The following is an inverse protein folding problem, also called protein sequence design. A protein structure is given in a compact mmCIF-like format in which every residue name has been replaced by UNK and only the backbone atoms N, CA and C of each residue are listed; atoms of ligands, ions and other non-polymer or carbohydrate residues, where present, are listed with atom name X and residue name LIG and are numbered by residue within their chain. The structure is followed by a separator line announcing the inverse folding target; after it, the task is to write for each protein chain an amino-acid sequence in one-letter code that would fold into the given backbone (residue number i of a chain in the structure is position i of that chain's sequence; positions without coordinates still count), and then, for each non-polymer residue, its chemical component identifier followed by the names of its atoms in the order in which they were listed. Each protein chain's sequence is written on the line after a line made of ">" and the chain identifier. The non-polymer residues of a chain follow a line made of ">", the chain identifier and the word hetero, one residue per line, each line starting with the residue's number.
data_IF_732061714561
#
_entry.id   IF_732061714561
#
_cell.length_a   1.000
_cell.length_b   1.000
_cell.length_c   1.000
_cell.angle_alpha   90.00
_cell.angle_beta   90.00
_cell.angle_gamma   90.00
#
_symmetry.space_group_name_H-M   'P 1'
#
loop_
_entity.id
_entity.type
_entity.pdbx_description
1 polymer ?
#
# COMPACT_ATOMS: atom_id res chain seq x y z
N UNK A 1 -6.16 -5.24 -56.05
CA UNK A 1 -5.41 -6.27 -55.14
C UNK A 1 -5.24 -5.89 -53.54
N UNK A 2 -5.87 -6.10 -53.02
CA UNK A 2 -6.00 -7.99 -52.11
C UNK A 2 -4.62 -8.03 -51.51
N UNK A 3 -4.12 -7.74 -50.46
CA UNK A 3 -4.34 -8.55 -49.48
C UNK A 3 -3.88 -8.02 -47.60
N UNK A 4 -4.95 -8.01 -46.59
CA UNK A 4 -5.14 -9.02 -45.81
C UNK A 4 -4.24 -8.96 -44.54
N UNK A 5 -4.81 -8.01 -43.62
CA UNK A 5 -5.03 -8.54 -42.08
C UNK A 5 -3.21 -9.63 -41.65
N UNK A 6 -2.56 -8.95 -40.59
CA UNK A 6 -2.48 -9.76 -39.44
C UNK A 6 -1.83 -9.14 -38.12
N UNK A 7 -2.96 -8.85 -36.70
CA UNK A 7 -2.71 -8.29 -36.08
C UNK A 7 -1.76 -9.61 -35.35
N UNK A 8 -0.20 -9.05 -35.10
CA UNK A 8 0.69 -9.83 -33.94
C UNK A 8 0.53 -9.19 -32.76
N UNK A 9 -0.11 -9.90 -32.07
CA UNK A 9 -0.09 -10.22 -30.31
C UNK A 9 1.03 -10.27 -29.89
N UNK A 10 1.88 -9.64 -29.87
CA UNK A 10 2.88 -9.89 -29.11
C UNK A 10 3.12 -10.27 -27.35
N UNK A 11 2.52 -11.36 -27.03
CA UNK A 11 2.66 -12.20 -25.92
C UNK A 11 4.05 -12.25 -25.33
N UNK A 12 4.22 -11.48 -24.16
CA UNK A 12 5.73 -11.47 -23.60
C UNK A 12 5.31 -12.84 -22.61
N UNK A 13 5.96 -13.62 -22.91
CA UNK A 13 6.27 -15.21 -22.27
C UNK A 13 7.39 -14.93 -21.60
N UNK A 14 7.76 -14.15 -20.37
CA UNK A 14 9.38 -14.83 -19.88
C UNK A 14 9.06 -15.96 -19.76
N UNK A 15 9.50 -16.67 -20.27
CA UNK A 15 10.04 -18.09 -19.94
C UNK A 15 11.59 -17.96 -19.82
N UNK A 16 12.68 -18.15 -18.61
CA UNK A 16 14.22 -17.96 -18.74
C UNK A 16 13.96 -19.74 -19.25
N UNK A 17 15.16 -19.80 -20.13
CA UNK A 17 15.88 -20.77 -19.83
C UNK A 17 17.03 -20.66 -19.51
N UNK A 18 17.74 -22.07 -18.42
CA UNK A 18 19.03 -21.48 -17.93
C UNK A 18 20.02 -21.72 -18.80
N UNK A 19 20.94 -21.07 -18.59
CA UNK A 19 22.62 -21.44 -18.58
C UNK A 19 23.45 -20.93 -17.21
N UNK A 20 24.36 -22.11 -16.50
CA UNK A 20 24.68 -21.94 -15.14
C UNK A 20 25.64 -20.75 -15.00
N UNK A 21 25.07 -19.86 -13.99
CA UNK A 21 25.71 -19.15 -13.74
C UNK A 21 25.30 -19.21 -12.09
N UNK A 22 25.60 -19.33 -10.80
CA UNK A 22 24.86 -18.91 -9.46
C UNK A 22 24.34 -17.93 -9.22
N UNK A 23 23.46 -18.37 -9.24
CA UNK A 23 21.98 -16.66 -9.05
C UNK A 23 22.52 -16.56 -7.64
N UNK A 24 23.31 -15.73 -7.04
CA UNK A 24 23.36 -15.09 -5.27
C UNK A 24 22.00 -15.00 -5.45
N UNK A 25 21.60 -15.40 -5.06
CA UNK A 25 20.43 -15.37 -4.48
C UNK A 25 20.37 -13.85 -3.64
N UNK A 26 19.99 -12.55 -4.26
CA UNK A 26 19.98 -11.57 -3.59
C UNK A 26 18.86 -11.96 -1.81
N UNK A 27 19.34 -12.16 -0.97
CA UNK A 27 18.29 -12.28 -0.07
C UNK A 27 17.83 -11.18 0.74
N UNK A 28 16.91 -10.71 0.53
CA UNK A 28 16.22 -9.47 0.34
C UNK A 28 16.09 -9.67 2.43
N UNK A 29 16.37 -8.95 2.74
CA UNK A 29 15.97 -8.77 4.70
C UNK A 29 15.59 -7.95 4.76
N UNK A 30 13.95 -8.15 5.37
CA UNK A 30 13.10 -7.12 5.80
C UNK A 30 13.43 -5.70 6.26
N UNK A 31 13.42 -4.75 6.75
CA UNK A 31 13.63 -4.18 7.76
C UNK A 31 12.73 -4.19 8.99
N UNK A 32 13.73 -4.11 10.35
CA UNK A 32 12.67 -3.89 11.61
C UNK A 32 11.98 -2.41 11.40
N UNK A 33 10.74 -2.90 11.94
CA UNK A 33 9.94 -1.52 11.63
C UNK A 33 9.37 -1.20 13.01
N UNK A 34 9.36 -0.06 13.32
CA UNK A 34 8.79 0.61 14.57
C UNK A 34 8.00 0.21 15.36
N UNK A 35 7.43 0.09 16.51
CA UNK A 35 5.91 0.12 16.84
C UNK A 35 5.16 1.25 16.86
N UNK A 36 3.75 0.18 16.63
CA UNK A 36 2.39 1.37 16.40
C UNK A 36 2.63 2.29 17.17
N UNK A 37 2.49 3.71 17.15
CA UNK A 37 2.35 4.73 18.06
C UNK A 37 1.15 4.62 18.77
N UNK A 38 1.45 4.71 20.19
CA UNK A 38 -0.18 4.10 21.07
C UNK A 38 -0.38 5.50 21.69
N UNK A 39 0.03 6.66 21.90
CA UNK A 39 -0.11 7.93 22.25
C UNK A 39 -0.07 9.53 21.61
N UNK A 40 -0.76 10.39 22.10
CA UNK A 40 -0.18 11.63 21.07
C UNK A 40 1.04 11.96 21.16
N UNK A 41 1.63 11.42 21.98
CA UNK A 41 3.37 11.73 22.13
C UNK A 41 4.24 10.81 20.89
N UNK A 42 3.77 9.72 20.97
CA UNK A 42 4.48 8.80 20.04
C UNK A 42 4.22 9.02 18.67
N UNK A 43 2.61 9.34 18.47
CA UNK A 43 2.43 10.41 17.29
C UNK A 43 3.08 11.21 16.50
N UNK A 44 3.90 12.61 17.42
CA UNK A 44 4.36 13.22 17.17
C UNK A 44 6.13 12.52 17.03
N UNK A 45 6.34 11.79 17.89
CA UNK A 45 7.95 10.90 17.85
C UNK A 45 7.70 10.09 16.38
N UNK A 46 7.31 9.93 15.94
CA UNK A 46 6.91 8.82 14.43
C UNK A 46 7.07 9.82 13.37
N UNK A 47 5.97 11.00 13.12
CA UNK A 47 5.78 11.66 12.41
C UNK A 47 7.29 13.15 12.66
N UNK A 48 7.97 13.39 13.04
CA UNK A 48 8.63 13.83 13.22
C UNK A 48 9.97 13.79 11.63
N UNK A 49 10.31 12.44 11.88
CA UNK A 49 11.18 12.08 10.49
C UNK A 49 10.38 12.72 9.34
N UNK A 50 9.41 12.77 9.01
CA UNK A 50 8.36 13.39 7.93
C UNK A 50 8.37 14.45 7.88
N UNK A 51 8.18 15.07 9.04
CA UNK A 51 8.35 16.61 8.79
C UNK A 51 9.93 17.33 8.47
N UNK A 52 10.43 16.91 9.07
CA UNK A 52 12.57 17.03 8.34
C UNK A 52 12.88 16.65 6.90
N UNK A 53 11.24 15.26 6.68
CA UNK A 53 11.80 15.28 5.21
C UNK A 53 10.82 16.17 3.73
N UNK A 54 10.20 16.99 4.77
CA UNK A 54 8.97 17.63 4.20
C UNK A 54 7.96 16.80 3.57
N UNK A 55 7.35 15.74 3.87
CA UNK A 55 6.72 14.59 3.32
C UNK A 55 5.50 14.16 4.41
N UNK A 56 4.98 15.40 5.56
CA UNK A 56 4.00 14.99 6.40
C UNK A 56 2.90 14.01 6.06
N UNK A 57 2.40 14.11 4.89
CA UNK A 57 1.21 13.69 3.91
C UNK A 57 1.40 12.02 4.24
N UNK A 58 2.51 11.35 3.92
CA UNK A 58 2.75 10.19 3.44
C UNK A 58 2.84 9.31 4.54
N UNK A 59 3.28 9.91 5.80
CA UNK A 59 2.66 9.09 7.29
C UNK A 59 1.54 9.10 7.38
N UNK A 60 0.81 9.87 7.53
CA UNK A 60 -1.07 9.82 7.31
C UNK A 60 -1.29 8.88 6.53
N UNK A 61 -0.71 8.55 5.31
CA UNK A 61 -1.31 8.01 4.03
C UNK A 61 -0.51 6.27 4.40
N UNK A 62 0.60 6.12 4.62
CA UNK A 62 1.26 4.91 5.28
C UNK A 62 -0.34 4.26 6.14
N UNK A 63 -0.54 5.27 7.34
CA UNK A 63 -1.57 4.78 8.13
C UNK A 63 -2.68 4.76 8.16
N UNK A 64 -3.16 5.05 7.04
CA UNK A 64 -4.59 5.14 6.22
C UNK A 64 -4.18 3.30 5.53
N UNK A 65 -2.96 3.24 4.63
CA UNK A 65 -3.32 1.88 4.02
C UNK A 65 -3.02 0.80 5.43
N UNK A 66 -2.54 0.97 6.32
CA UNK A 66 -2.43 -0.18 7.48
C UNK A 66 -4.24 0.01 8.03
N UNK A 67 -4.58 0.91 8.10
CA UNK A 67 -6.00 0.62 8.59
C UNK A 67 -7.08 0.18 7.43
N UNK A 68 -6.35 0.43 6.40
CA UNK A 68 -7.66 -0.07 5.45
C UNK A 68 -7.35 -1.74 5.59
N UNK A 69 -6.47 -2.16 5.76
CA UNK A 69 -5.65 -3.55 6.35
C UNK A 69 -6.72 -3.85 7.81
N UNK A 70 -7.36 -3.14 8.68
CA UNK A 70 -7.34 -3.48 9.26
C UNK A 70 -6.45 -3.94 10.71
N UNK A 71 -4.81 -3.66 10.26
CA UNK A 71 -4.14 -4.15 11.01
C UNK A 71 -3.63 -2.71 11.82
N UNK A 72 -3.80 -1.90 11.87
CA UNK A 72 -3.61 -0.57 12.70
C UNK A 72 -3.98 -1.53 14.17
N UNK A 73 -3.47 -1.07 15.12
CA UNK A 73 -3.85 -1.22 16.57
C UNK A 73 -4.99 -0.04 16.81
N UNK A 74 -5.96 -0.84 17.75
CA UNK A 74 -6.91 0.25 18.03
C UNK A 74 -6.74 1.60 18.86
N UNK A 75 -5.41 1.26 20.12
CA UNK A 75 -4.83 2.28 20.61
C UNK A 75 -4.00 3.27 19.76
N UNK A 76 -3.80 3.21 18.87
CA UNK A 76 -2.95 3.56 17.57
C UNK A 76 -4.10 4.61 16.77
N UNK A 77 -5.39 3.88 16.62
CA UNK A 77 -6.89 4.66 16.13
C UNK A 77 -7.14 5.93 17.13
N UNK A 78 -7.02 5.82 18.59
CA UNK A 78 -7.14 6.58 19.67
C UNK A 78 -6.40 7.61 19.47
N UNK A 79 -4.88 7.54 19.44
CA UNK A 79 -3.94 8.64 19.24
C UNK A 79 -3.70 9.21 17.92
N UNK A 80 -4.27 8.95 16.89
CA UNK A 80 -4.49 9.62 15.66
C UNK A 80 -6.12 10.57 15.73
N UNK A 81 -6.79 9.78 16.79
CA UNK A 81 -8.20 10.56 16.64
C UNK A 81 -7.27 11.91 17.66
N UNK A 82 -6.74 11.83 18.73
CA UNK A 82 -6.46 12.87 19.79
C UNK A 82 -5.56 14.08 18.99
N UNK A 83 -4.76 13.45 17.82
CA UNK A 83 -3.92 13.98 17.14
C UNK A 83 -4.75 15.45 16.66
N UNK A 84 -5.80 14.41 15.59
CA UNK A 84 -6.55 15.13 15.20
C UNK A 84 -6.99 16.32 15.63
N UNK A 85 -7.47 16.02 16.92
CA UNK A 85 -8.49 16.95 17.66
C UNK A 85 -7.52 17.73 18.41
N UNK A 86 -6.44 17.90 18.32
CA UNK A 86 -5.18 18.89 19.08
C UNK A 86 -4.68 20.10 17.59
N UNK A 87 -5.24 19.42 16.80
CA UNK A 87 -4.55 19.98 15.68
C UNK A 87 -5.50 20.43 14.06
N UNK A 88 -6.89 20.92 14.43
CA UNK A 88 -8.29 21.14 14.30
C UNK A 88 -7.77 21.63 12.76
N UNK A 89 -7.03 22.49 12.66
CA UNK A 89 -6.52 23.61 11.10
C UNK A 89 -6.03 22.57 10.40
N UNK A 90 -5.60 21.74 10.41
CA UNK A 90 -5.01 20.66 9.53
C UNK A 90 -6.24 19.54 8.66
N UNK A 91 -7.19 19.19 9.93
CA UNK A 91 -8.50 18.88 9.18
C UNK A 91 -9.85 19.29 9.25
N UNK A 92 -9.58 20.72 9.58
CA UNK A 92 -10.79 21.38 9.18
C UNK A 92 -11.88 21.56 7.38
N UNK A 93 -11.40 20.80 6.49
CA UNK A 93 -11.63 20.57 5.58
C UNK A 93 -12.35 19.10 5.79
N UNK A 94 -12.72 18.57 6.47
CA UNK A 94 -13.26 16.24 6.74
C UNK A 94 -13.18 16.84 8.15
N UNK A 95 -13.66 17.93 9.19
CA UNK A 95 -14.19 17.57 10.03
C UNK A 95 -13.43 17.12 11.21
N UNK A 96 -11.99 17.15 11.03
CA UNK A 96 -11.34 16.09 12.53
C UNK A 96 -11.00 14.67 11.87
N UNK A 97 -11.69 14.24 10.48
CA UNK A 97 -11.53 12.98 10.31
C UNK A 97 -10.12 12.57 9.58
N UNK A 98 -9.00 12.33 9.94
CA UNK A 98 -7.58 12.01 9.45
C UNK A 98 -8.01 11.17 8.29
N UNK A 99 -8.53 10.36 8.05
CA UNK A 99 -8.82 9.18 6.83
C UNK A 99 -9.41 9.78 5.84
N UNK A 100 -10.35 11.04 5.95
CA UNK A 100 -10.97 12.10 5.02
C UNK A 100 -10.37 12.49 4.58
N UNK A 101 -9.31 13.24 6.05
CA UNK A 101 -8.32 14.42 5.31
C UNK A 101 -7.17 14.00 3.93
N UNK A 102 -6.65 12.33 4.63
CA UNK A 102 -5.80 11.52 3.67
C UNK A 102 -6.73 11.55 1.98
N UNK A 103 -7.64 11.00 2.34
CA UNK A 103 -8.41 10.83 0.78
C UNK A 103 -8.38 11.87 0.18
N UNK A 104 -9.17 13.28 0.66
CA UNK A 104 -9.52 14.59 0.01
C UNK A 104 -8.05 15.03 -0.50
N UNK A 105 -6.64 14.84 0.35
CA UNK A 105 -5.46 15.90 0.36
C UNK A 105 -4.87 15.04 -0.99
N UNK A 106 -4.62 13.80 -1.13
CA UNK A 106 -3.93 13.09 -2.32
C UNK A 106 -4.91 12.50 -3.21
N UNK A 107 -6.58 13.27 -3.32
CA UNK A 107 -7.31 13.15 -4.46
C UNK A 107 -7.44 11.54 -4.80
N UNK A 108 -7.33 11.03 -3.55
CA UNK A 108 -7.27 8.73 -3.64
C UNK A 108 -8.67 8.44 -4.77
N UNK A 109 -8.36 7.72 -5.16
CA UNK A 109 -9.48 7.48 -6.11
C UNK A 109 -10.50 6.22 -5.21
N UNK A 110 -11.87 5.79 -5.59
CA UNK A 110 -12.68 5.46 -5.18
C UNK A 110 -12.38 3.70 -5.21
N UNK A 111 -11.26 3.25 -6.16
CA UNK A 111 -10.63 1.69 -5.90
C UNK A 111 -9.13 1.64 -5.24
N UNK A 112 -9.08 2.94 -4.37
CA UNK A 112 -7.06 2.73 -3.53
C UNK A 112 -7.48 1.53 -2.48
N UNK A 113 -8.66 1.27 -1.90
CA UNK A 113 -8.90 0.33 -0.84
C UNK A 113 -8.54 -1.18 -1.62
N UNK A 114 -8.86 -1.15 -2.81
CA UNK A 114 -8.82 -2.31 -3.67
C UNK A 114 -7.59 -2.72 -4.12
N UNK A 115 -7.29 -1.48 -4.33
CA UNK A 115 -5.15 -1.83 -4.53
C UNK A 115 -4.67 -2.25 -3.69
N UNK A 116 -4.64 -1.57 -2.01
CA UNK A 116 -4.07 -1.51 -0.89
C UNK A 116 -4.55 -3.36 -0.82
N UNK A 117 -5.13 -3.86 -0.74
CA UNK A 117 -5.91 -4.74 -0.76
C UNK A 117 -5.36 -5.83 -1.63
N UNK A 118 -5.29 -6.12 -2.62
CA UNK A 118 -5.00 -6.89 -3.73
C UNK A 118 -3.40 -6.74 -3.69
N UNK A 119 -2.65 -5.61 -3.48
CA UNK A 119 -1.36 -6.01 -3.48
C UNK A 119 -1.12 -6.29 -1.60
N UNK A 120 -1.35 -5.83 -0.83
CA UNK A 120 -1.15 -7.09 0.16
C UNK A 120 -1.03 -8.57 0.11
N UNK A 121 -2.68 -8.91 -0.35
CA UNK A 121 -2.59 -10.30 -0.68
C UNK A 121 -1.37 -10.60 -1.44
N UNK A 122 -1.23 -10.38 -2.43
CA UNK A 122 -0.38 -10.52 -3.44
C UNK A 122 1.40 -10.52 -3.04
N UNK A 123 1.58 -9.33 -2.03
CA UNK A 123 2.60 -9.41 -1.34
C UNK A 123 2.89 -10.10 -0.41
N UNK A 124 2.01 -10.48 0.35
CA UNK A 124 2.44 -11.23 1.60
C UNK A 124 2.60 -12.63 1.20
N UNK A 125 1.86 -13.50 0.63
CA UNK A 125 1.96 -14.61 -0.17
C UNK A 125 3.64 -14.49 -0.43
N UNK A 126 4.10 -13.33 -1.27
CA UNK A 126 5.34 -13.46 -1.94
C UNK A 126 6.14 -13.67 -0.64
N UNK A 127 6.06 -12.67 0.06
CA UNK A 127 7.05 -13.06 1.25
C UNK A 127 6.94 -14.09 2.21
N UNK A 128 5.71 -14.74 2.68
CA UNK A 128 5.59 -15.94 2.76
C UNK A 128 6.35 -17.43 2.65
N UNK A 129 6.55 -17.05 0.47
CA UNK A 129 6.91 -17.98 0.21
C UNK A 129 8.70 -18.00 0.30
N UNK A 130 8.87 -17.05 0.42
CA UNK A 130 10.23 -16.43 0.28
C UNK A 130 10.88 -16.62 2.37
N UNK A 131 9.89 -17.36 2.62
CA UNK A 131 10.59 -17.38 4.71
C UNK A 131 10.19 -16.06 5.47
N UNK A 132 9.22 -15.01 4.95
CA UNK A 132 9.34 -13.89 6.38
C UNK A 132 7.74 -13.63 6.17
N UNK A 133 8.05 -12.75 7.21
CA UNK A 133 6.25 -12.05 7.19
C UNK A 133 6.60 -10.71 6.89
N UNK A 134 5.54 -10.35 5.75
CA UNK A 134 5.94 -9.15 5.24
C UNK A 134 4.81 -8.11 6.65
N UNK A 135 5.61 -7.45 7.47
CA UNK A 135 4.88 -6.48 8.34
C UNK A 135 4.45 -5.14 7.81
N UNK A 136 3.37 -5.04 7.85
CA UNK A 136 2.13 -4.04 7.79
C UNK A 136 2.12 -2.57 7.00
N UNK A 137 2.94 -2.23 8.19
CA UNK A 137 3.71 -0.92 8.04
C UNK A 137 4.84 -0.69 6.77
N UNK A 138 5.65 -1.41 7.09
CA UNK A 138 6.84 -2.00 5.85
C UNK A 138 5.94 -2.18 4.34
N UNK A 139 4.95 -2.79 4.28
CA UNK A 139 4.38 -2.58 3.13
C UNK A 139 3.54 -1.26 2.88
N UNK A 140 3.21 -0.77 3.72
CA UNK A 140 2.50 0.64 3.92
C UNK A 140 3.67 1.62 3.13
N UNK A 141 4.59 1.42 3.58
CA UNK A 141 5.83 2.08 2.91
C UNK A 141 5.98 2.07 1.41
N UNK A 142 6.72 0.71 1.10
CA UNK A 142 6.52 0.37 -0.46
C UNK A 142 5.13 1.09 -0.75
N UNK A 143 4.07 0.49 -0.59
CA UNK A 143 2.64 1.38 -0.99
C UNK A 143 2.75 2.78 -1.41
N UNK A 144 3.22 3.65 -0.65
CA UNK A 144 2.91 5.15 -0.96
C UNK A 144 4.34 5.38 -1.33
N UNK A 145 5.11 4.78 -1.44
CA UNK A 145 6.47 5.04 -2.61
C UNK A 145 5.72 4.44 -3.95
N UNK A 146 5.60 3.21 -4.13
CA UNK A 146 5.49 2.82 -5.25
C UNK A 146 3.97 3.83 -5.99
N UNK A 147 3.19 4.47 -5.57
CA UNK A 147 1.79 5.17 -5.55
C UNK A 147 2.38 6.26 -6.00
N UNK A 148 3.47 7.25 -5.56
CA UNK A 148 3.70 8.38 -5.55
C UNK A 148 5.44 8.46 -6.60
N UNK A 149 5.09 7.36 -7.90
CA UNK A 149 5.93 7.58 -9.16
C UNK A 149 4.72 8.16 -9.84
N UNK A 150 5.66 8.88 -11.29
CA UNK A 150 5.13 9.81 -12.08
C UNK A 150 3.77 8.66 -12.88
N UNK A 151 4.06 7.20 -13.20
CA UNK A 151 3.52 6.50 -13.82
C UNK A 151 3.03 5.61 -13.31
N UNK A 152 2.44 5.60 -11.52
CA UNK A 152 2.09 4.39 -10.60
C UNK A 152 0.98 3.92 -11.58
N UNK A 153 1.00 2.52 -11.51
CA UNK A 153 -0.09 1.75 -11.81
C UNK A 153 -0.76 0.97 -10.60
N UNK A 154 -0.09 1.75 -9.39
CA UNK A 154 -0.74 0.90 -8.22
C UNK A 154 -2.10 1.12 -8.35
N UNK A 155 -3.19 2.40 -8.75
CA UNK A 155 -4.68 2.00 -8.66
C UNK A 155 -4.93 2.45 -9.97
N UNK A 156 -4.68 1.90 -10.98
CA UNK A 156 -5.04 2.38 -12.69
C UNK A 156 -5.70 0.57 -12.89
N UNK A 157 -6.86 0.39 -13.66
CA UNK A 157 -7.72 -0.59 -13.71
C UNK A 157 -8.19 -0.89 -15.25
N UNK A 158 -7.38 -2.11 -15.50
CA UNK A 158 -8.52 -2.75 -16.25
C UNK A 158 -10.11 -3.58 -15.85
N UNK A 159 -11.32 -3.52 -16.39
CA UNK A 159 -12.29 -4.01 -15.97
C UNK A 159 -11.37 -5.60 -15.66
N UNK A 160 -11.14 -6.25 -16.60
CA UNK A 160 -10.39 -7.85 -15.86
C UNK A 160 -9.77 -7.63 -14.84
N UNK A 161 -8.58 -6.76 -14.64
CA UNK A 161 -7.94 -6.63 -13.36
C UNK A 161 -8.78 -6.02 -12.30
N UNK A 162 -9.80 -5.23 -12.11
CA UNK A 162 -10.57 -4.88 -10.94
C UNK A 162 -11.15 -5.81 -10.75
N UNK A 163 -11.97 -6.66 -11.79
CA UNK A 163 -12.81 -8.04 -11.43
C UNK A 163 -11.58 -9.15 -10.32
N UNK A 164 -11.12 -9.30 -11.21
CA UNK A 164 -9.97 -10.51 -11.04
C UNK A 164 -9.16 -10.03 -9.28
N UNK A 165 -9.01 -8.43 -9.02
CA UNK A 165 -8.61 -8.11 -7.43
C UNK A 165 -9.93 -8.32 -6.71
N UNK A 166 -11.26 -7.97 -6.72
CA UNK A 166 -12.28 -7.50 -6.22
C UNK A 166 -12.80 -9.45 -5.79
N UNK A 167 -11.99 -10.19 -6.74
CA UNK A 167 -12.70 -11.64 -6.20
C UNK A 167 -11.80 -12.12 -5.21
N UNK A 168 -10.24 -11.58 -5.54
CA UNK A 168 -9.07 -12.20 -4.60
C UNK A 168 -9.24 -11.66 -3.15
N UNK A 169 -10.02 -10.24 -2.86
CA UNK A 169 -10.00 -9.78 -1.82
C UNK A 169 -11.18 -10.63 -1.73
N UNK A 170 -11.99 -10.70 -1.83
CA UNK A 170 -13.35 -11.50 -1.10
C UNK A 170 -12.92 -13.00 -0.95
N UNK A 171 -12.21 -13.81 -1.78
CA UNK A 171 -11.42 -15.48 -1.43
C UNK A 171 -11.04 -15.20 0.15
N UNK A 172 -10.44 -14.11 0.22
CA UNK A 172 -9.17 -13.75 1.35
C UNK A 172 -9.70 -13.64 2.28
N UNK A 173 -10.78 -12.39 2.46
CA UNK A 173 -11.55 -12.27 3.51
C UNK A 173 -12.90 -13.97 3.60
N UNK A 174 -13.58 -14.66 3.05
CA UNK A 174 -14.01 -16.24 3.05
C UNK A 174 -12.85 -17.07 3.81
N UNK A 175 -12.00 -16.79 3.67
CA UNK A 175 -10.66 -17.91 4.74
C UNK A 175 -10.35 -17.57 6.13
N UNK A 176 -11.34 -16.17 6.60
CA UNK A 176 -11.18 -15.63 7.89
C UNK A 176 -9.72 -15.03 8.03
N UNK A 177 -8.78 -14.55 7.09
CA UNK A 177 -7.86 -13.73 6.84
C UNK A 177 -8.46 -12.15 7.18
#
# INVERSE_FOLDING_TARGET
>A
MKYFCTILMVSLIFGFTLKGNAVEKNTYTPPEMPAYPESYEEVMQTLAPYYRAQRPLDYFFELYVIDTLKKLPTKSLSALTEFSEKHPSFFESTQGDWRAFVVSAMDLSETIDIAIWDLWIRNSSGAINDGWDYHPWHFAQNFVDNYSHDNSQVDIWTEDSLREAKKRIRMFRERGN
#
